data_IF_591330678000
#
_entry.id   IF_591330678000
#
_cell.length_a   1.000
_cell.length_b   1.000
_cell.length_c   1.000
_cell.angle_alpha   90.00
_cell.angle_beta   90.00
_cell.angle_gamma   90.00
#
_symmetry.space_group_name_H-M   'P 1'
#
loop_
_entity.id
_entity.type
_entity.pdbx_description
1 polymer ?
#
# COMPACT_ATOMS: atom_id res chain seq x y z
N UNK A 1 37.97 32.14 9.17
CA UNK A 1 37.29 30.62 8.07
C UNK A 1 35.75 29.75 8.01
N UNK A 2 35.79 29.87 6.50
CA UNK A 2 34.60 29.13 6.93
C UNK A 2 34.63 27.40 7.14
N UNK A 3 34.07 27.25 7.74
CA UNK A 3 33.56 25.79 8.21
C UNK A 3 33.31 24.87 6.52
N UNK A 4 33.81 23.84 6.07
CA UNK A 4 33.93 23.53 5.29
C UNK A 4 32.67 22.40 5.83
N UNK A 5 31.49 22.36 5.49
CA UNK A 5 30.33 21.61 6.05
C UNK A 5 30.70 20.36 4.98
N UNK A 6 31.04 19.04 5.47
CA UNK A 6 31.01 18.02 4.84
C UNK A 6 30.22 17.76 3.43
N UNK A 7 30.32 17.56 2.98
CA UNK A 7 29.12 17.04 1.60
C UNK A 7 29.03 15.27 2.25
N UNK A 8 27.33 15.80 2.34
CA UNK A 8 26.52 14.16 2.25
C UNK A 8 27.30 13.37 1.56
N UNK A 9 27.22 12.32 2.01
CA UNK A 9 27.69 10.96 1.40
C UNK A 9 26.55 10.82 0.24
N UNK A 10 26.97 10.13 -0.83
CA UNK A 10 26.00 9.83 -1.69
C UNK A 10 25.59 8.27 -1.19
N UNK A 11 24.34 7.73 -1.23
CA UNK A 11 23.52 6.77 -0.82
C UNK A 11 24.30 5.44 -1.47
N UNK A 12 24.35 4.45 -0.73
CA UNK A 12 25.06 2.93 -1.47
C UNK A 12 23.70 2.81 -2.00
N UNK A 13 24.40 1.69 -3.30
CA UNK A 13 23.43 1.18 -4.34
C UNK A 13 22.48 0.24 -3.55
N UNK A 14 22.54 0.37 -2.29
CA UNK A 14 21.48 -0.38 -1.24
C UNK A 14 20.63 0.09 -0.81
N UNK A 15 20.53 1.56 -0.97
CA UNK A 15 19.83 2.50 -0.04
C UNK A 15 19.28 3.22 -1.20
N UNK A 16 19.49 3.46 -2.84
CA UNK A 16 18.94 3.97 -4.17
C UNK A 16 17.48 2.54 -4.32
N UNK A 17 17.78 1.39 -4.08
CA UNK A 17 17.04 0.07 -3.87
C UNK A 17 15.95 0.64 -2.97
N UNK A 18 15.87 1.39 -1.66
CA UNK A 18 14.98 1.60 -0.51
C UNK A 18 14.08 2.70 -0.97
N UNK A 19 14.13 3.41 -2.00
CA UNK A 19 12.87 4.41 -1.79
C UNK A 19 12.42 4.41 -3.91
N UNK A 20 11.39 3.60 -3.43
CA UNK A 20 10.47 3.27 -4.63
C UNK A 20 9.89 4.78 -5.34
N UNK A 21 10.13 5.53 -6.25
CA UNK A 21 9.22 6.34 -6.57
C UNK A 21 7.84 5.88 -7.08
N UNK A 22 6.82 5.71 -5.99
CA UNK A 22 5.34 5.20 -5.85
C UNK A 22 4.56 6.44 -6.92
N UNK A 23 5.07 7.33 -7.63
CA UNK A 23 4.42 8.04 -8.51
C UNK A 23 4.52 7.42 -10.01
N UNK A 24 5.49 6.92 -10.12
CA UNK A 24 5.82 6.49 -11.81
C UNK A 24 5.63 4.84 -11.90
N UNK A 25 6.04 4.07 -11.02
CA UNK A 25 6.08 2.82 -11.14
C UNK A 25 4.74 2.14 -10.04
N UNK A 26 4.19 0.88 -10.18
CA UNK A 26 3.55 0.19 -9.74
C UNK A 26 4.52 -1.03 -8.84
N UNK A 27 4.61 -1.39 -7.38
CA UNK A 27 5.09 -2.47 -6.78
C UNK A 27 5.03 -3.85 -7.80
N UNK A 28 4.08 -4.28 -8.64
CA UNK A 28 4.47 -5.20 -9.87
C UNK A 28 5.23 -4.83 -10.80
N UNK A 29 5.52 -3.37 -10.96
CA UNK A 29 6.87 -3.42 -12.10
C UNK A 29 7.86 -3.70 -11.49
N UNK A 30 8.05 -3.21 -9.82
CA UNK A 30 9.44 -3.50 -9.23
C UNK A 30 9.61 -5.06 -9.09
N UNK A 31 8.55 -5.78 -8.88
CA UNK A 31 8.68 -7.20 -9.05
C UNK A 31 9.19 -7.23 -10.52
N UNK A 32 8.54 -7.13 -11.30
CA UNK A 32 8.97 -7.68 -12.33
C UNK A 32 10.28 -7.38 -13.16
N UNK A 33 10.87 -5.80 -13.04
CA UNK A 33 12.35 -6.12 -13.07
C UNK A 33 13.19 -6.98 -12.29
N UNK A 34 13.01 -7.15 -11.14
CA UNK A 34 13.74 -7.90 -10.06
C UNK A 34 13.40 -9.71 -10.47
N UNK A 35 12.06 -10.25 -10.32
CA UNK A 35 12.20 -11.85 -10.68
C UNK A 35 11.67 -11.92 -11.50
N UNK A 36 11.47 -11.27 -12.57
CA UNK A 36 10.90 -11.01 -14.40
C UNK A 36 9.14 -11.64 -14.07
N UNK A 37 8.47 -11.64 -15.02
CA UNK A 37 7.20 -12.27 -15.10
C UNK A 37 6.28 -12.40 -14.04
N UNK A 38 5.26 -11.72 -13.28
CA UNK A 38 4.85 -11.95 -12.14
C UNK A 38 3.29 -11.81 -12.54
N UNK A 39 2.28 -12.33 -11.51
CA UNK A 39 0.78 -12.87 -11.74
C UNK A 39 0.14 -12.81 -10.78
N UNK A 40 -0.93 -12.50 -10.01
CA UNK A 40 -1.90 -12.59 -8.85
C UNK A 40 -2.37 -13.66 -9.11
N UNK A 41 -2.02 -14.63 -8.14
CA UNK A 41 -2.72 -15.76 -7.46
C UNK A 41 -3.78 -15.57 -6.68
N UNK A 42 -5.29 -15.09 -6.95
CA UNK A 42 -6.24 -14.72 -5.85
C UNK A 42 -6.57 -16.07 -5.22
N UNK A 43 -7.09 -16.14 -3.87
CA UNK A 43 -6.78 -17.04 -2.87
C UNK A 43 -8.42 -16.80 -2.66
N UNK A 44 -8.94 -15.76 -2.21
CA UNK A 44 -10.01 -15.23 -2.07
C UNK A 44 -10.62 -14.18 -2.32
N UNK A 45 -11.64 -13.31 -3.16
CA UNK A 45 -12.04 -12.19 -3.59
C UNK A 45 -13.69 -12.38 -3.32
N UNK A 46 -13.88 -11.63 -1.86
CA UNK A 46 -15.23 -11.48 -1.72
C UNK A 46 -16.08 -10.26 -2.67
N UNK A 47 -17.29 -10.70 -3.10
CA UNK A 47 -18.11 -9.57 -3.52
C UNK A 47 -18.77 -8.30 -2.59
N UNK A 48 -18.24 -6.89 -2.97
CA UNK A 48 -18.76 -6.24 -2.40
C UNK A 48 -19.97 -6.26 -2.04
N UNK A 49 -21.06 -6.72 -2.81
CA UNK A 49 -22.29 -6.50 -2.92
C UNK A 49 -22.99 -7.42 -1.63
N UNK A 50 -22.45 -8.63 -1.50
CA UNK A 50 -22.91 -9.79 -0.28
C UNK A 50 -22.20 -9.36 1.25
N UNK A 51 -21.55 -8.80 1.10
CA UNK A 51 -20.71 -8.86 2.34
C UNK A 51 -21.22 -8.06 3.82
N UNK A 52 -22.07 -8.08 4.42
CA UNK A 52 -22.74 -7.56 5.40
C UNK A 52 -22.10 -6.23 6.27
N UNK A 53 -23.49 -5.07 5.93
CA UNK A 53 -22.49 -3.82 6.45
C UNK A 53 -21.56 -3.42 7.50
N UNK A 54 -21.78 -4.49 8.43
CA UNK A 54 -20.36 -4.67 9.72
C UNK A 54 -19.38 -5.03 9.35
N UNK A 55 -18.88 -6.06 8.18
CA UNK A 55 -18.32 -6.89 7.66
C UNK A 55 -16.86 -6.36 6.52
N UNK A 56 -15.89 -6.68 6.33
CA UNK A 56 -15.43 -5.55 5.50
C UNK A 56 -14.91 -7.14 4.11
N UNK A 57 -15.63 -6.59 3.23
CA UNK A 57 -15.22 -7.18 2.03
C UNK A 57 -13.89 -7.50 1.58
N UNK A 58 -13.12 -8.84 1.56
CA UNK A 58 -11.79 -9.05 1.74
C UNK A 58 -11.15 -9.32 0.36
N UNK A 59 -10.27 -8.99 -0.05
CA UNK A 59 -9.41 -9.88 -1.32
C UNK A 59 -7.94 -10.21 -0.60
N UNK A 60 -7.75 -11.47 -0.97
CA UNK A 60 -6.63 -12.24 -0.50
C UNK A 60 -5.69 -12.60 -1.90
N UNK A 61 -4.23 -12.27 -2.34
CA UNK A 61 -4.21 -12.69 -3.41
C UNK A 61 -2.29 -13.01 -3.29
N UNK A 62 -1.65 -13.88 -3.70
CA UNK A 62 -0.08 -13.34 -4.07
C UNK A 62 -0.02 -12.95 -5.30
N UNK A 63 1.34 -12.41 -5.22
CA UNK A 63 1.88 -11.54 -6.35
C UNK A 63 2.78 -12.88 -6.81
N UNK A 64 2.71 -14.02 -7.36
CA UNK A 64 3.76 -15.19 -7.76
C UNK A 64 4.51 -15.12 -9.27
N UNK A 65 5.61 -15.06 -8.98
CA UNK A 65 6.25 -15.42 -10.05
C UNK A 65 6.94 -16.65 -11.02
N UNK A 66 7.28 -17.06 -12.29
CA UNK A 66 7.47 -17.79 -13.13
C UNK A 66 7.87 -19.57 -12.19
N UNK A 67 8.26 -19.27 -11.15
CA UNK A 67 8.69 -20.61 -10.29
C UNK A 67 7.61 -20.56 -9.13
N UNK A 68 6.34 -19.75 -9.32
CA UNK A 68 4.98 -19.93 -8.69
C UNK A 68 5.46 -19.51 -7.06
N UNK A 69 6.99 -18.90 -6.88
CA UNK A 69 7.15 -18.22 -5.47
C UNK A 69 6.28 -16.75 -5.20
N UNK A 70 5.80 -16.76 -4.36
CA UNK A 70 5.08 -15.71 -3.82
C UNK A 70 5.86 -14.90 -3.24
N UNK A 71 6.56 -14.04 -4.44
CA UNK A 71 6.94 -12.35 -3.67
C UNK A 71 6.60 -11.32 -3.08
N UNK A 72 5.14 -11.46 -3.00
CA UNK A 72 4.03 -10.37 -2.44
C UNK A 72 3.06 -11.18 -1.75
N UNK A 73 2.80 -11.12 -0.60
CA UNK A 73 1.15 -11.58 0.14
C UNK A 73 0.70 -10.42 0.41
N UNK A 74 -0.56 -10.15 -0.14
CA UNK A 74 -1.65 -8.71 -0.28
C UNK A 74 -3.05 -9.37 0.41
N UNK A 75 -3.16 -8.34 1.32
CA UNK A 75 -4.68 -7.99 1.89
C UNK A 75 -4.96 -6.83 1.43
N UNK A 76 -6.49 -7.28 0.71
CA UNK A 76 -7.26 -5.71 0.78
C UNK A 76 -8.34 -5.87 1.49
N UNK A 77 -8.82 -4.61 2.26
CA UNK A 77 -9.89 -4.60 2.16
C UNK A 77 -10.77 -3.64 1.64
N UNK A 78 -11.96 -4.08 0.94
CA UNK A 78 -12.35 -3.19 -0.53
C UNK A 78 -13.15 -2.17 0.29
N UNK A 79 -13.18 -1.10 -0.29
CA UNK A 79 -13.94 0.04 0.41
C UNK A 79 -14.56 0.86 -0.66
N UNK A 80 -14.41 0.92 -1.95
CA UNK A 80 -15.20 1.37 -2.74
C UNK A 80 -16.83 1.46 -3.47
N UNK A 81 -17.18 2.13 -3.75
CA UNK A 81 -18.74 2.17 -3.76
C UNK A 81 -19.39 1.42 -4.99
N UNK A 82 -19.82 -0.03 -4.45
CA UNK A 82 -20.59 -1.04 -5.42
C UNK A 82 -21.46 -0.90 -5.80
N UNK A 83 -21.92 0.76 -5.81
CA UNK A 83 -22.99 1.08 -7.32
C UNK A 83 -22.36 1.90 -8.13
N UNK A 84 -21.15 1.86 -8.57
CA UNK A 84 -19.97 2.75 -9.56
C UNK A 84 -19.84 1.31 -10.40
N UNK A 85 -20.36 1.53 -11.36
CA UNK A 85 -20.52 0.32 -12.41
C UNK A 85 -18.85 0.20 -12.88
N UNK A 86 -18.33 1.26 -13.42
CA UNK A 86 -17.15 0.79 -13.59
C UNK A 86 -16.25 0.10 -12.57
N UNK A 87 -16.16 0.86 -11.56
CA UNK A 87 -15.15 0.30 -10.05
C UNK A 87 -16.11 -0.74 -9.71
N UNK A 88 -17.27 -1.32 -10.09
CA UNK A 88 -17.38 -2.69 -10.18
C UNK A 88 -16.75 -3.63 -11.18
N UNK A 89 -16.85 -2.88 -12.48
CA UNK A 89 -16.60 -3.82 -14.15
C UNK A 89 -14.93 -3.72 -13.30
N UNK A 90 -14.17 -3.19 -13.00
CA UNK A 90 -12.34 -2.97 -12.73
C UNK A 90 -11.92 -4.52 -11.54
N UNK A 91 -13.21 -4.43 -10.27
CA UNK A 91 -13.05 -5.11 -9.57
C UNK A 91 -13.42 -6.65 -10.30
N UNK A 92 -14.23 -6.86 -10.91
CA UNK A 92 -14.44 -8.11 -11.39
C UNK A 92 -13.05 -8.39 -12.17
N UNK A 93 -12.56 -7.54 -12.74
CA UNK A 93 -11.51 -7.95 -13.56
C UNK A 93 -10.54 -8.63 -12.57
N UNK A 94 -9.87 -7.76 -11.67
CA UNK A 94 -9.43 -8.04 -10.74
C UNK A 94 -9.60 -9.55 -9.64
N UNK A 95 -10.87 -9.79 -9.78
CA UNK A 95 -11.50 -11.04 -9.26
C UNK A 95 -11.07 -12.05 -9.88
N UNK A 96 -11.21 -11.94 -11.20
CA UNK A 96 -10.31 -12.82 -12.40
C UNK A 96 -8.54 -13.25 -12.44
N UNK A 97 -8.18 -12.51 -11.14
CA UNK A 97 -6.42 -12.66 -11.65
C UNK A 97 -5.94 -11.16 -11.75
N UNK A 98 -6.56 -10.44 -12.52
CA UNK A 98 -5.82 -8.98 -12.56
C UNK A 98 -5.22 -8.42 -11.31
N UNK A 99 -4.07 -7.64 -11.94
CA UNK A 99 -3.25 -7.30 -10.81
C UNK A 99 -3.60 -5.78 -10.69
N UNK A 100 -4.02 -5.58 -9.20
CA UNK A 100 -5.09 -4.07 -8.67
C UNK A 100 -4.24 -2.97 -9.79
N UNK A 101 -3.16 -2.58 -9.22
CA UNK A 101 -2.62 -1.57 -10.24
C UNK A 101 -2.50 -1.47 -11.80
N UNK A 102 -2.07 -3.14 -12.62
CA UNK A 102 -2.21 -2.80 -13.31
C UNK A 102 -3.92 -2.83 -14.25
N UNK A 103 -4.51 -3.36 -13.69
CA UNK A 103 -6.52 -3.24 -14.37
C UNK A 103 -6.65 -1.52 -13.83
N UNK A 104 -6.54 -1.23 -13.10
CA UNK A 104 -6.87 0.67 -12.85
C UNK A 104 -6.25 1.06 -14.11
N UNK A 105 -4.92 1.12 -14.32
CA UNK A 105 -4.38 1.92 -15.61
C UNK A 105 -4.65 1.12 -16.93
N UNK A 106 -5.21 0.14 -17.13
CA UNK A 106 -5.86 0.01 -18.43
C UNK A 106 -6.98 0.15 -18.73
N UNK A 107 -7.80 0.90 -17.25
CA UNK A 107 -9.32 1.85 -17.37
C UNK A 107 -8.83 3.45 -17.50
N UNK A 108 -7.59 3.72 -17.49
CA UNK A 108 -6.88 4.90 -17.82
C UNK A 108 -6.82 5.75 -16.35
N UNK A 109 -6.86 5.24 -15.17
CA UNK A 109 -6.88 5.68 -14.16
C UNK A 109 -5.30 5.84 -13.26
N UNK A 110 -5.14 7.39 -12.65
CA UNK A 110 -3.74 7.46 -11.79
C UNK A 110 -3.64 7.12 -11.00
N UNK A 111 -3.21 6.18 -10.01
CA UNK A 111 -2.84 5.61 -9.07
C UNK A 111 -2.14 6.17 -8.33
N UNK A 112 -2.36 6.31 -6.65
CA UNK A 112 -1.50 6.55 -5.67
C UNK A 112 -1.57 6.61 -4.93
N UNK A 113 -1.07 5.87 -3.73
CA UNK A 113 -0.93 5.11 -2.15
C UNK A 113 -0.57 6.40 -1.06
N UNK A 114 -1.64 6.29 -0.16
CA UNK A 114 -1.30 7.10 0.68
C UNK A 114 -1.28 5.87 2.34
N UNK A 115 0.02 6.17 2.48
CA UNK A 115 0.66 4.70 2.92
C UNK A 115 0.14 5.19 4.53
N UNK A 116 0.01 3.95 5.27
CA UNK A 116 -0.62 4.44 6.23
C UNK A 116 -0.12 4.29 7.68
N UNK A 117 0.86 2.34 7.29
CA UNK A 117 1.57 2.42 8.15
C UNK A 117 2.78 1.44 7.44
N UNK A 118 3.50 1.21 8.63
CA UNK A 118 4.69 -0.40 7.92
C UNK A 118 5.34 -0.82 9.09
N UNK A 119 5.22 -1.90 9.04
CA UNK A 119 5.58 -2.79 10.33
C UNK A 119 6.30 -3.81 10.41
N UNK A 120 6.91 -4.57 11.48
CA UNK A 120 6.91 -6.06 10.83
C UNK A 120 6.24 -7.13 11.75
N UNK A 121 5.95 -8.33 10.76
CA UNK A 121 5.05 -9.43 10.65
C UNK A 121 5.46 -10.66 10.45
N UNK A 122 5.25 -11.23 12.09
CA UNK A 122 5.76 -12.90 12.31
C UNK A 122 5.14 -13.66 10.70
N UNK A 123 5.95 -14.53 10.23
CA UNK A 123 5.23 -14.90 9.05
C UNK A 123 5.18 -16.53 9.98
N UNK A 124 4.08 -17.05 9.52
CA UNK A 124 3.39 -18.59 9.89
C UNK A 124 4.19 -19.15 9.19
N UNK A 125 3.95 -20.63 8.97
CA UNK A 125 4.46 -21.60 8.45
C UNK A 125 3.73 -21.17 6.71
N UNK A 126 2.70 -21.25 6.86
CA UNK A 126 2.34 -21.19 5.52
C UNK A 126 3.33 -19.87 4.52
N UNK A 127 2.97 -19.27 5.27
CA UNK A 127 3.81 -18.07 4.56
C UNK A 127 5.30 -17.95 4.62
N UNK A 128 5.77 -19.12 5.51
CA UNK A 128 7.71 -19.20 4.83
C UNK A 128 7.76 -20.20 3.85
N UNK A 129 6.63 -21.08 3.36
CA UNK A 129 6.51 -21.93 2.75
C UNK A 129 6.09 -20.80 1.14
N UNK A 130 5.48 -20.47 0.87
CA UNK A 130 5.07 -19.52 -0.16
C UNK A 130 5.93 -18.84 -0.44
N UNK A 131 6.96 -18.00 0.76
CA UNK A 131 7.29 -17.25 -0.06
C UNK A 131 9.08 -17.99 -0.21
N UNK A 132 8.96 -19.13 -0.27
CA UNK A 132 10.80 -19.61 0.02
C UNK A 132 11.60 -19.40 0.73
N UNK A 133 11.26 -19.04 1.93
CA UNK A 133 12.16 -18.54 3.20
C UNK A 133 12.33 -19.05 4.43
N UNK A 134 13.14 -19.26 4.76
CA UNK A 134 13.47 -19.29 6.31
C UNK A 134 13.50 -18.26 7.92
N UNK A 135 13.00 -17.16 6.97
CA UNK A 135 13.19 -15.80 8.02
C UNK A 135 11.87 -16.04 8.51
N UNK A 136 11.87 -15.39 9.76
CA UNK A 136 10.61 -15.44 10.73
C UNK A 136 9.78 -14.20 10.60
N UNK A 137 9.97 -13.23 9.59
CA UNK A 137 9.60 -11.67 9.92
C UNK A 137 9.34 -11.67 8.68
N UNK A 138 8.20 -10.78 8.16
CA UNK A 138 8.71 -9.80 6.98
C UNK A 138 8.01 -8.51 7.05
N UNK A 139 9.02 -7.87 6.08
CA UNK A 139 8.33 -6.16 5.97
C UNK A 139 6.33 -6.50 5.79
N UNK A 140 5.68 -5.22 6.32
CA UNK A 140 4.48 -5.13 5.73
C UNK A 140 4.41 -3.85 5.66
N UNK A 141 3.37 -3.62 4.84
CA UNK A 141 3.00 -1.65 4.46
C UNK A 141 1.54 -2.05 4.23
N UNK A 142 0.97 -1.12 4.99
CA UNK A 142 -0.78 -1.00 4.84
C UNK A 142 -0.53 0.57 4.04
N UNK A 143 -1.82 0.81 3.03
CA UNK A 143 -1.74 1.63 2.22
C UNK A 143 -3.28 1.93 1.91
N UNK A 144 -3.62 3.11 1.70
CA UNK A 144 -5.19 3.08 0.73
C UNK A 144 -4.57 3.19 -0.61
N UNK A 145 -5.40 2.47 -1.19
CA UNK A 145 -4.67 2.68 -2.39
C UNK A 145 -5.80 3.64 -3.19
N UNK A 146 -5.35 4.73 -3.68
CA UNK A 146 -6.28 5.54 -4.48
C UNK A 146 -5.97 5.39 -5.87
N UNK A 147 -7.22 5.87 -6.88
CA UNK A 147 -7.75 5.97 -8.47
C UNK A 147 -8.16 6.99 -8.50
N UNK A 148 -7.61 7.84 -9.56
CA UNK A 148 -8.46 8.99 -10.04
C UNK A 148 -8.26 8.88 -11.92
N UNK A 149 -9.58 9.25 -12.50
CA UNK A 149 -9.18 9.43 -13.79
C UNK A 149 -9.45 11.41 -13.97
N UNK A 150 -9.18 11.64 -15.17
CA UNK A 150 -9.12 13.45 -15.08
C UNK A 150 -10.13 13.74 -15.07
N UNK A 151 -10.44 14.76 -14.44
CA UNK A 151 -11.41 15.54 -14.16
C UNK A 151 -12.74 15.11 -13.18
N UNK A 152 -12.27 13.52 -12.51
CA UNK A 152 -13.23 12.75 -11.22
C UNK A 152 -12.46 13.64 -10.20
N UNK A 153 -13.42 12.92 -8.91
CA UNK A 153 -12.56 13.49 -7.98
C UNK A 153 -12.06 11.87 -7.60
N UNK A 154 -10.41 11.69 -6.42
CA UNK A 154 -9.96 10.81 -6.21
C UNK A 154 -11.04 9.55 -5.07
N UNK A 155 -10.89 8.44 -5.67
CA UNK A 155 -11.60 7.19 -4.96
C UNK A 155 -10.44 6.55 -4.36
N UNK A 156 -10.58 6.03 -3.22
CA UNK A 156 -10.48 4.67 -2.84
C UNK A 156 -10.69 3.86 -2.94
N UNK A 157 -9.95 2.59 -3.71
CA UNK A 157 -10.24 1.25 -4.25
C UNK A 157 -10.27 0.09 -2.79
N UNK A 158 -9.38 0.04 -1.97
CA UNK A 158 -9.71 -0.32 -0.41
C UNK A 158 -7.84 0.27 0.14
N UNK A 159 -8.43 -0.58 1.27
CA UNK A 159 -7.04 -0.46 1.80
C UNK A 159 -6.34 -2.03 2.03
N UNK A 160 -4.70 -1.61 1.11
CA UNK A 160 -3.99 -2.83 1.18
C UNK A 160 -3.02 -3.11 1.59
N UNK A 161 -2.94 -4.03 2.39
CA UNK A 161 -1.32 -4.75 3.14
C UNK A 161 -0.72 -5.34 2.08
N UNK A 162 0.33 -4.77 1.96
CA UNK A 162 1.75 -5.58 1.10
C UNK A 162 2.75 -6.18 1.81
N UNK A 163 2.68 -7.50 2.15
CA UNK A 163 3.85 -8.44 3.09
C UNK A 163 4.96 -8.92 2.01
N UNK A 164 5.44 -8.33 2.48
CA UNK A 164 6.87 -8.84 1.33
C UNK A 164 7.76 -9.55 1.88
N UNK A 165 8.22 -10.73 0.80
CA UNK A 165 9.01 -11.54 0.94
C UNK A 165 10.56 -10.63 1.41
N UNK A 166 10.98 -11.88 2.58
CA UNK A 166 12.17 -11.19 2.96
C UNK A 166 13.46 -10.92 2.16
N UNK A 167 13.80 -11.94 0.91
CA UNK A 167 14.60 -11.52 0.25
C UNK A 167 14.56 -10.34 -1.03
N UNK A 168 13.19 -9.60 -1.17
CA UNK A 168 13.32 -8.69 -1.58
C UNK A 168 13.19 -7.77 -0.82
N UNK A 169 12.10 -7.71 0.15
CA UNK A 169 12.68 -6.55 1.07
C UNK A 169 12.94 -7.36 3.05
N UNK A 170 14.19 -7.02 3.39
CA UNK A 170 14.36 -7.39 4.83
C UNK A 170 13.38 -6.50 5.42
N UNK A 171 12.81 -7.36 7.05
CA UNK A 171 12.27 -7.22 7.71
C UNK A 171 12.72 -5.90 8.85
N UNK A 172 13.16 -5.22 7.98
CA UNK A 172 13.94 -4.22 8.84
C UNK A 172 13.38 -2.84 8.84
N UNK A 173 12.61 -1.96 9.11
CA UNK A 173 11.82 -0.67 9.04
C UNK A 173 12.99 0.41 9.41
N UNK A 174 13.23 1.16 8.36
CA UNK A 174 13.97 2.40 8.37
C UNK A 174 13.39 3.54 8.26
N UNK A 175 14.45 5.25 8.22
CA UNK A 175 13.26 6.32 8.64
C UNK A 175 12.90 6.72 7.06
N UNK A 176 13.06 6.57 6.14
CA UNK A 176 12.45 6.60 4.85
C UNK A 176 10.37 5.71 5.22
N UNK A 177 10.69 4.66 5.77
CA UNK A 177 9.90 3.97 5.61
C UNK A 177 8.45 5.17 6.91
N UNK A 178 8.96 5.65 7.84
CA UNK A 178 8.41 6.05 8.70
C UNK A 178 8.09 7.64 8.19
N UNK A 179 9.38 8.37 7.21
CA UNK A 179 8.49 9.34 6.80
C UNK A 179 7.28 9.72 5.85
N UNK A 180 7.22 8.20 5.11
CA UNK A 180 6.17 7.70 4.21
C UNK A 180 4.76 7.29 4.29
N UNK A 181 4.56 7.24 6.30
CA UNK A 181 3.31 7.53 6.84
C UNK A 181 2.99 8.20 7.06
N UNK A 182 1.85 8.00 6.84
CA UNK A 182 0.07 9.19 7.08
C UNK A 182 -0.76 8.81 7.79
N UNK A 183 -1.98 9.95 8.13
CA UNK A 183 -2.90 9.67 8.97
C UNK A 183 -3.62 8.98 7.47
N UNK A 184 -4.97 7.88 7.87
CA UNK A 184 -5.86 7.59 6.92
C UNK A 184 -6.51 8.81 6.34
N UNK A 185 -7.18 8.63 5.01
CA UNK A 185 -8.28 9.68 4.87
C UNK A 185 -9.29 10.00 5.50
N UNK A 186 -10.00 9.21 6.34
CA UNK A 186 -10.83 9.17 7.08
C UNK A 186 -10.29 10.40 8.34
N UNK A 187 -9.39 10.30 8.79
CA UNK A 187 -8.42 11.11 9.80
C UNK A 187 -8.45 12.37 9.18
N UNK A 188 -8.13 12.67 8.27
CA UNK A 188 -7.76 13.62 7.58
C UNK A 188 -8.76 14.52 6.88
N UNK A 189 -10.14 13.69 6.54
CA UNK A 189 -10.87 14.72 6.49
C UNK A 189 -11.70 15.30 7.34
N UNK A 190 -11.83 13.85 8.44
CA UNK A 190 -12.25 14.40 9.79
C UNK A 190 -11.42 16.06 10.43
N UNK A 191 -10.69 16.30 10.10
CA UNK A 191 -9.63 17.29 10.64
C UNK A 191 -9.57 18.46 9.28
N UNK A 192 -10.35 18.79 8.30
CA UNK A 192 -10.60 19.35 7.41
C UNK A 192 -9.75 19.46 6.27
N UNK A 193 -9.26 18.01 6.01
CA UNK A 193 -8.06 17.65 5.17
C UNK A 193 -9.13 17.06 3.50
N UNK A 194 -9.83 17.87 2.71
CA UNK A 194 -10.40 17.05 1.84
C UNK A 194 -9.34 16.34 0.79
N UNK A 195 -9.77 15.19 0.13
CA UNK A 195 -9.65 13.80 -0.68
C UNK A 195 -8.80 14.65 -2.03
N UNK A 196 -9.49 15.51 -2.33
CA UNK A 196 -8.46 16.03 -3.88
C UNK A 196 -6.93 17.51 -2.86
N UNK A 197 -7.43 17.56 -2.24
CA UNK A 197 -5.97 18.34 -1.19
C UNK A 197 -4.64 16.99 -0.94
N UNK A 198 -5.22 15.92 -0.49
CA UNK A 198 -4.53 14.27 -0.17
C UNK A 198 -4.22 14.14 -1.29
N UNK A 199 -5.08 13.70 -2.46
CA UNK A 199 -4.44 13.22 -3.99
C UNK A 199 -3.33 14.21 -4.33
N UNK A 200 -3.62 15.60 -4.41
CA UNK A 200 -2.15 16.73 -4.53
C UNK A 200 -1.11 16.27 -3.77
N UNK A 201 -1.55 16.06 -2.71
CA UNK A 201 -0.11 15.93 -1.82
C UNK A 201 0.80 14.55 -2.01
N UNK A 202 0.20 14.04 -2.33
CA UNK A 202 0.61 12.26 -2.86
C UNK A 202 0.96 12.24 -3.95
N UNK A 203 1.11 13.27 -5.25
CA UNK A 203 1.84 13.50 -6.17
C UNK A 203 3.42 14.08 -6.04
N UNK A 204 3.46 14.80 -4.45
CA UNK A 204 4.40 15.51 -4.55
C UNK A 204 5.35 15.27 -2.88
N UNK A 205 4.88 13.91 -2.28
CA UNK A 205 5.57 13.12 -1.44
C UNK A 205 6.98 13.22 -1.78
N UNK A 206 7.94 13.35 -3.20
CA UNK A 206 9.42 12.88 -3.35
C UNK A 206 9.76 14.33 -2.97
N UNK A 207 8.95 15.13 -3.25
CA UNK A 207 9.68 16.43 -3.16
C UNK A 207 9.41 17.50 -1.39
N UNK A 208 9.51 16.93 -0.50
CA UNK A 208 9.12 17.26 0.57
C UNK A 208 7.84 18.66 0.53
N UNK A 209 6.69 18.53 0.10
CA UNK A 209 5.71 19.09 -0.08
C UNK A 209 5.02 19.62 1.00
N UNK A 210 5.00 20.30 2.11
CA UNK A 210 4.60 20.91 3.17
C UNK A 210 3.15 20.87 3.23
N UNK A 211 2.47 20.83 4.36
CA UNK A 211 1.30 21.30 4.25
C UNK A 211 0.84 22.46 4.84
N UNK A 212 1.65 23.56 3.80
CA UNK A 212 1.86 24.71 4.62
C UNK A 212 0.78 25.65 4.87
N UNK A 213 -0.62 25.23 4.56
CA UNK A 213 -1.41 25.87 5.17
C UNK A 213 -2.32 25.15 5.77
N UNK A 214 -2.04 23.72 6.38
CA UNK A 214 -2.44 22.65 7.37
C UNK A 214 -1.84 21.92 7.93
N UNK A 215 -0.66 22.85 8.24
CA UNK A 215 -0.01 21.96 9.17
C UNK A 215 -0.34 21.46 10.55
N UNK A 216 -1.10 22.35 11.42
CA UNK A 216 -1.78 22.15 12.42
C UNK A 216 -2.89 20.99 12.64
N UNK A 217 -4.16 21.14 11.68
CA UNK A 217 -4.61 19.94 11.10
C UNK A 217 -4.16 18.32 10.72
N UNK A 218 -3.10 18.37 10.34
CA UNK A 218 -2.37 17.80 9.60
C UNK A 218 -1.67 16.91 10.88
N UNK A 219 -1.00 17.73 11.82
CA UNK A 219 0.10 17.07 13.01
C UNK A 219 -0.96 16.67 13.68
N UNK A 220 -2.50 17.08 14.18
CA UNK A 220 -3.73 16.56 15.04
C UNK A 220 -4.10 15.36 14.48
N UNK A 221 -4.36 15.39 12.68
CA UNK A 221 -4.51 13.86 12.07
C UNK A 221 -3.62 13.05 12.66
N UNK A 222 -2.30 13.25 12.87
CA UNK A 222 -1.47 12.23 13.02
C UNK A 222 -1.67 11.16 14.51
N UNK A 223 -2.07 12.20 15.70
CA UNK A 223 -2.21 12.47 17.19
C UNK A 223 -3.34 11.43 16.70
N UNK A 224 -4.70 11.82 15.89
CA UNK A 224 -5.87 11.22 15.76
C UNK A 224 -5.57 9.76 15.20
N UNK A 225 -4.74 9.25 14.50
CA UNK A 225 -4.55 8.31 13.93
C UNK A 225 -4.20 6.95 14.27
N UNK A 226 -3.36 7.34 15.71
CA UNK A 226 -2.95 6.31 16.44
C UNK A 226 -4.08 4.99 16.94
N UNK A 227 -4.41 5.42 17.35
CA UNK A 227 -5.34 4.34 17.67
C UNK A 227 -6.19 3.60 16.62
N UNK A 228 -6.17 4.19 14.87
CA UNK A 228 -6.59 3.37 14.00
C UNK A 228 -5.69 2.23 13.63
N UNK A 229 -4.48 2.82 13.86
CA UNK A 229 -3.07 1.98 12.87
C UNK A 229 -3.30 0.95 13.70
N UNK A 230 -3.13 1.12 15.26
CA UNK A 230 -3.31 -0.52 16.19
C UNK A 230 -4.30 -1.26 15.77
N UNK A 231 -6.07 -0.61 15.70
CA UNK A 231 -6.30 -1.50 15.41
C UNK A 231 -6.47 -2.10 13.85
N UNK A 232 -6.43 -1.52 12.85
CA UNK A 232 -5.51 -2.45 11.61
C UNK A 232 -4.80 -3.46 12.02
N UNK A 233 -3.46 -3.06 12.42
CA UNK A 233 -2.77 -4.21 12.92
C UNK A 233 -2.94 -5.37 13.56
N UNK A 234 -3.89 -5.32 14.46
CA UNK A 234 -4.84 -6.64 15.22
C UNK A 234 -5.24 -7.02 14.41
N UNK A 235 -6.49 -6.55 13.69
CA UNK A 235 -7.57 -7.10 12.63
C UNK A 235 -6.22 -7.81 11.53
N UNK A 236 -5.41 -7.25 10.63
CA UNK A 236 -4.73 -7.83 9.93
C UNK A 236 -3.90 -9.28 10.50
N UNK A 237 -3.12 -8.81 11.69
CA UNK A 237 -2.71 -10.11 12.25
C UNK A 237 -3.36 -11.27 13.01
N UNK A 238 -5.05 -10.78 13.29
CA UNK A 238 -5.86 -11.93 13.36
C UNK A 238 -6.46 -12.69 12.05
N UNK A 239 -6.21 -11.98 11.18
CA UNK A 239 -6.89 -12.55 9.58
C UNK A 239 -5.65 -13.40 9.69
N UNK A 240 -4.30 -12.96 9.46
CA UNK A 240 -3.29 -13.94 8.74
C UNK A 240 -3.35 -14.85 9.58
N UNK A 241 -3.20 -15.09 11.05
CA UNK A 241 -3.29 -16.00 12.10
C UNK A 241 -4.69 -17.53 12.32
N UNK A 242 -6.02 -16.44 11.75
CA UNK A 242 -6.62 -17.11 11.73
C UNK A 242 -6.75 -18.49 10.70
N UNK A 243 -5.80 -19.06 9.98
CA UNK A 243 -5.63 -19.78 8.76
C UNK A 243 -4.67 -20.62 9.43
#
# INVERSE_FOLDING_TARGET
MPLNKPRPERPSPEDELEHFPTKDRLHSDVLEEKYGPVEAKVLRHDDVKEVPEDEYPVRESHLVDEQDISRTYALTFLTYDEDSPELYEIDTKIRNGGMIGKTFRNYSYEIRKNVIDVFTLQLNERLKEEFDTDEDYGKARVSEFYAKKQDDEPTIYGRVLELYTPDFRGPVINQVDLEQVNPSTEILEKNGINRNAIWKRLDKSSDGGEWKDKDEAYEQAKEDSLPEVFKWRERIENFINSK
#
